data_IF_378570917285
#
_entry.id   IF_378570917285
#
_cell.length_a   1.000
_cell.length_b   1.000
_cell.length_c   1.000
_cell.angle_alpha   90.00
_cell.angle_beta   90.00
_cell.angle_gamma   90.00
#
_symmetry.space_group_name_H-M   'P 1'
#
loop_
_entity.id
_entity.type
_entity.pdbx_description
1 polymer ?
#
# COMPACT_ATOMS: atom_id res chain seq x y z
N UNK A 1 -31.39 55.96 -0.60
CA UNK A 1 -30.02 55.65 -1.30
C UNK A 1 -29.15 55.53 0.01
N UNK A 2 -28.19 54.72 0.64
CA UNK A 2 -27.13 54.40 1.90
C UNK A 2 -27.30 52.90 1.93
N UNK A 3 -28.29 52.02 2.30
CA UNK A 3 -27.96 51.08 2.60
C UNK A 3 -27.26 49.37 1.85
N UNK A 4 -27.28 50.46 0.37
CA UNK A 4 -27.10 49.40 -0.77
C UNK A 4 -25.56 49.12 -1.03
N UNK A 5 -24.63 50.05 -0.81
CA UNK A 5 -23.10 50.17 -1.33
C UNK A 5 -22.29 49.51 -0.27
N UNK A 6 -22.79 49.51 1.37
CA UNK A 6 -21.81 49.05 2.09
C UNK A 6 -21.04 47.50 2.08
N UNK A 7 -22.29 46.60 1.30
CA UNK A 7 -21.73 44.97 0.87
C UNK A 7 -20.48 44.47 -0.03
N UNK A 8 -20.53 45.99 -0.67
CA UNK A 8 -19.44 45.67 -1.85
C UNK A 8 -17.90 45.56 -1.49
N UNK A 9 -17.86 45.47 -0.24
CA UNK A 9 -16.63 45.68 0.22
C UNK A 9 -16.18 44.44 1.72
N UNK A 10 -16.96 43.53 1.27
CA UNK A 10 -16.50 42.07 2.19
C UNK A 10 -15.01 41.44 1.56
N UNK A 11 -14.49 42.13 2.56
CA UNK A 11 -12.83 41.55 1.87
C UNK A 11 -12.77 39.93 1.48
N UNK A 12 -12.62 39.66 -0.17
CA UNK A 12 -12.11 38.91 -1.05
C UNK A 12 -10.60 38.70 -0.46
N UNK A 13 -10.59 38.13 0.98
CA UNK A 13 -9.07 37.72 1.14
C UNK A 13 -8.36 36.62 0.64
N UNK A 14 -7.42 37.44 0.09
CA UNK A 14 -6.42 36.04 -0.64
C UNK A 14 -6.34 34.55 0.44
N UNK A 15 -6.49 33.50 -0.23
CA UNK A 15 -5.35 32.27 0.46
C UNK A 15 -5.95 30.86 -0.80
N UNK A 16 -6.09 31.30 -2.23
CA UNK A 16 -6.24 30.20 -3.17
C UNK A 16 -5.05 29.05 -2.70
N UNK A 17 -3.83 29.77 -2.38
CA UNK A 17 -3.00 28.85 -2.54
C UNK A 17 -2.72 28.14 -1.26
N UNK A 18 -3.34 28.72 -0.18
CA UNK A 18 -3.24 27.47 1.30
C UNK A 18 -4.33 26.66 1.32
N UNK A 19 -5.48 27.15 0.85
CA UNK A 19 -6.68 25.92 0.39
C UNK A 19 -5.91 24.98 -0.64
N UNK A 20 -5.25 25.02 -1.57
CA UNK A 20 -4.84 24.16 -2.40
C UNK A 20 -3.72 23.29 -1.76
N UNK A 21 -2.52 23.84 -1.02
CA UNK A 21 -1.81 22.60 -0.28
C UNK A 21 -2.66 21.91 0.76
N UNK A 22 -3.86 22.37 1.55
CA UNK A 22 -4.07 21.63 2.35
C UNK A 22 -4.87 20.48 1.71
N UNK A 23 -5.31 21.00 0.81
CA UNK A 23 -6.45 19.81 -0.78
C UNK A 23 -5.93 18.79 -1.23
N UNK A 24 -4.17 19.29 -1.71
CA UNK A 24 -2.95 18.27 -1.70
C UNK A 24 -2.59 16.97 -0.23
N UNK A 25 -2.69 17.95 0.42
CA UNK A 25 -1.95 17.06 1.71
C UNK A 25 -3.12 16.06 2.37
N UNK A 26 -4.62 16.74 2.00
CA UNK A 26 -5.59 15.81 2.27
C UNK A 26 -5.41 14.52 1.27
N UNK A 27 -5.57 14.53 -0.02
CA UNK A 27 -5.51 13.81 -0.90
C UNK A 27 -4.20 12.79 -0.60
N UNK A 28 -3.53 13.16 -0.89
CA UNK A 28 -2.17 12.24 0.02
C UNK A 28 -2.61 11.35 1.04
N UNK A 29 -2.67 11.85 2.00
CA UNK A 29 -3.11 10.84 2.81
C UNK A 29 -4.02 10.38 2.85
N UNK A 30 -5.09 10.09 1.71
CA UNK A 30 -6.75 9.67 1.65
C UNK A 30 -5.62 8.31 0.39
N UNK A 31 -4.72 8.61 -0.27
CA UNK A 31 -4.24 8.13 -1.51
C UNK A 31 -3.36 7.34 -0.69
N UNK A 32 -2.53 7.46 -0.03
CA UNK A 32 -1.42 6.74 1.01
C UNK A 32 -2.09 5.68 1.75
N UNK A 33 -3.38 5.99 2.12
CA UNK A 33 -4.12 5.22 3.44
C UNK A 33 -4.74 3.82 2.86
N UNK A 34 -5.17 4.46 1.41
CA UNK A 34 -6.33 3.49 0.42
C UNK A 34 -5.14 2.89 0.40
N UNK A 35 -3.90 2.71 -0.32
CA UNK A 35 -2.86 2.09 -0.96
C UNK A 35 -2.32 1.19 -0.31
N UNK A 36 -2.08 1.03 1.61
CA UNK A 36 -1.72 0.74 2.58
C UNK A 36 -2.62 -0.31 2.89
N UNK A 37 -4.17 0.04 2.76
CA UNK A 37 -5.23 -1.02 3.16
C UNK A 37 -5.36 -1.88 1.68
N UNK A 38 -5.16 -1.51 0.44
CA UNK A 38 -4.84 -2.86 -0.61
C UNK A 38 -3.86 -3.64 -0.34
N UNK A 39 -2.58 -2.78 -0.14
CA UNK A 39 -1.37 -3.93 -0.04
C UNK A 39 -1.72 -4.97 2.01
N UNK A 40 -2.33 -4.52 2.19
CA UNK A 40 -2.78 -5.66 3.45
C UNK A 40 -3.66 -6.28 2.91
N UNK A 41 -4.60 -5.71 2.21
CA UNK A 41 -5.64 -7.10 1.98
C UNK A 41 -4.91 -7.99 1.00
N UNK A 42 -3.85 -7.53 0.03
CA UNK A 42 -3.17 -8.50 -0.94
C UNK A 42 -2.36 -9.41 -0.02
N UNK A 43 -1.94 -8.74 0.62
CA UNK A 43 -0.66 -9.57 2.00
C UNK A 43 -1.11 -10.61 2.51
N UNK A 44 -2.30 -10.76 2.78
CA UNK A 44 -3.54 -11.31 4.03
C UNK A 44 -4.19 -12.28 3.21
N UNK A 45 -4.92 -11.66 1.92
CA UNK A 45 -5.12 -12.81 0.87
C UNK A 45 -4.44 -13.74 0.55
N UNK A 46 -2.81 -13.74 0.40
CA UNK A 46 -2.42 -14.67 0.33
C UNK A 46 -1.50 -15.29 1.14
N UNK A 47 -1.53 -15.17 2.60
CA UNK A 47 -1.58 -16.21 3.87
C UNK A 47 -3.02 -17.07 4.03
N UNK A 48 -4.07 -16.43 3.70
CA UNK A 48 -5.29 -16.64 4.45
C UNK A 48 -5.84 -17.96 3.41
N UNK A 49 -5.76 -17.63 1.77
CA UNK A 49 -5.68 -19.20 0.88
C UNK A 49 -4.90 -20.25 1.54
N UNK A 50 -5.04 -21.62 1.77
CA UNK A 50 -4.50 -22.61 2.52
C UNK A 50 -3.29 -23.32 1.01
N UNK A 51 -2.76 -22.31 0.35
CA UNK A 51 -1.71 -22.53 -0.59
C UNK A 51 -0.24 -22.18 0.02
N UNK A 52 0.60 -23.15 0.61
CA UNK A 52 1.96 -23.03 0.55
C UNK A 52 3.06 -22.12 -0.45
N UNK A 53 3.05 -21.00 -0.33
CA UNK A 53 3.96 -20.09 -1.10
C UNK A 53 5.11 -20.68 -1.25
N UNK A 54 5.46 -21.53 -0.81
CA UNK A 54 6.69 -22.66 -0.92
C UNK A 54 6.14 -23.81 -2.06
N UNK A 55 5.39 -24.25 -1.85
CA UNK A 55 4.68 -25.48 -2.91
C UNK A 55 4.51 -24.47 -4.26
N UNK A 56 3.66 -23.49 -4.35
CA UNK A 56 3.28 -22.52 -5.10
C UNK A 56 4.95 -21.93 -6.52
N UNK A 57 5.90 -22.06 -5.62
CA UNK A 57 7.19 -21.69 -6.39
C UNK A 57 7.52 -22.40 -6.83
N UNK A 58 7.93 -24.09 -6.02
CA UNK A 58 8.23 -25.21 -6.19
C UNK A 58 7.94 -26.30 -6.94
N UNK A 59 6.49 -26.12 -6.89
CA UNK A 59 5.63 -27.33 -7.41
C UNK A 59 5.67 -28.36 -6.18
N UNK A 60 4.21 -29.35 -6.31
CA UNK A 60 4.19 -30.52 -5.44
C UNK A 60 5.52 -31.06 -5.35
N UNK A 61 6.30 -31.56 -6.03
CA UNK A 61 7.35 -32.71 -6.01
C UNK A 61 8.54 -31.80 -5.57
N UNK A 62 8.58 -30.67 -4.93
CA UNK A 62 10.29 -30.03 -4.59
C UNK A 62 10.74 -31.13 -2.85
N UNK A 63 12.19 -31.37 -3.51
CA UNK A 63 12.79 -31.82 -2.41
C UNK A 63 12.63 -31.28 -0.99
N UNK A 64 12.05 -32.02 -0.03
CA UNK A 64 11.89 -31.19 1.15
C UNK A 64 13.39 -30.01 1.74
N UNK A 65 14.55 -30.28 1.48
CA UNK A 65 15.78 -29.51 1.59
C UNK A 65 15.46 -28.36 0.67
N UNK A 66 14.92 -28.37 -0.28
CA UNK A 66 14.47 -26.74 -1.03
C UNK A 66 13.68 -26.18 -0.15
N UNK A 67 12.73 -26.97 0.04
CA UNK A 67 11.38 -26.11 0.80
C UNK A 67 12.02 -25.27 1.96
N UNK A 68 12.35 -25.88 3.14
CA UNK A 68 12.88 -25.24 3.96
C UNK A 68 14.03 -24.02 3.23
N UNK A 69 14.88 -23.98 2.49
CA UNK A 69 15.72 -23.08 1.99
C UNK A 69 14.71 -22.14 1.32
N UNK A 70 14.09 -22.46 0.21
CA UNK A 70 13.19 -21.57 -0.21
C UNK A 70 12.18 -20.98 0.81
N UNK A 71 11.87 -21.20 1.69
CA UNK A 71 11.23 -20.27 3.08
C UNK A 71 11.88 -19.60 3.78
N UNK A 72 13.22 -19.53 4.33
CA UNK A 72 14.19 -18.45 4.52
C UNK A 72 13.89 -17.61 3.52
N UNK A 73 14.23 -18.19 2.26
CA UNK A 73 14.84 -16.72 0.99
C UNK A 73 13.35 -15.95 0.87
N UNK A 74 12.29 -16.41 1.25
CA UNK A 74 11.11 -15.53 0.83
C UNK A 74 10.89 -15.08 2.43
N UNK A 75 11.53 -15.11 3.21
CA UNK A 75 11.25 -14.16 4.78
C UNK A 75 9.78 -15.08 5.31
N UNK A 76 9.68 -16.02 5.24
CA UNK A 76 8.61 -17.05 5.48
C UNK A 76 8.84 -17.17 7.18
N UNK A 77 9.53 -17.21 7.33
CA UNK A 77 10.15 -17.38 8.58
C UNK A 77 10.10 -16.57 9.91
N UNK A 78 9.85 -15.22 9.76
CA UNK A 78 10.26 -14.13 9.91
C UNK A 78 8.37 -13.81 10.47
N UNK A 79 8.24 -12.92 11.82
CA UNK A 79 7.45 -12.31 12.20
C UNK A 79 6.37 -11.77 10.93
N UNK A 80 5.43 -11.84 10.83
CA UNK A 80 4.13 -11.23 9.96
C UNK A 80 4.15 -9.77 9.70
N UNK A 81 5.11 -9.10 10.60
CA UNK A 81 4.79 -7.65 10.79
C UNK A 81 6.30 -7.31 9.94
N UNK A 82 7.35 -8.29 9.93
CA UNK A 82 8.26 -8.12 9.31
C UNK A 82 7.98 -8.60 7.86
N UNK A 83 7.48 -9.53 7.66
CA UNK A 83 7.25 -9.79 6.26
C UNK A 83 6.10 -8.82 5.55
N UNK A 84 5.07 -8.19 6.20
CA UNK A 84 4.34 -7.02 5.64
C UNK A 84 5.25 -6.10 5.21
N UNK A 85 6.02 -5.38 5.85
CA UNK A 85 7.29 -4.48 5.88
C UNK A 85 8.17 -4.38 4.38
N UNK A 86 8.60 -5.88 4.33
CA UNK A 86 9.07 -6.11 3.40
C UNK A 86 8.59 -6.07 1.78
N UNK A 87 7.22 -6.57 2.27
CA UNK A 87 6.36 -6.92 1.28
C UNK A 87 6.01 -5.32 0.59
N UNK A 88 5.86 -4.25 1.74
CA UNK A 88 5.44 -2.72 1.33
C UNK A 88 6.63 -1.97 0.43
N UNK A 89 7.83 -2.76 1.30
CA UNK A 89 8.87 -2.06 0.89
C UNK A 89 9.30 -2.32 -0.73
N UNK A 90 8.77 -3.86 -1.52
CA UNK A 90 9.36 -3.96 -2.61
C UNK A 90 8.22 -3.36 -3.48
N UNK A 91 6.83 -3.48 -3.08
CA UNK A 91 5.39 -2.96 -3.72
C UNK A 91 6.20 -1.20 -4.09
N UNK A 92 6.52 -0.65 -2.96
CA UNK A 92 6.79 1.02 -3.32
C UNK A 92 8.21 0.84 -4.18
N UNK A 93 9.32 0.02 -4.46
CA UNK A 93 10.35 0.01 -5.38
C UNK A 93 10.06 -0.76 -6.49
N UNK A 94 8.83 -1.01 -6.79
CA UNK A 94 7.92 -1.60 -8.02
C UNK A 94 8.13 -2.61 -8.55
N UNK A 95 8.78 -3.85 -7.06
CA UNK A 95 8.79 -4.93 -7.27
C UNK A 95 7.57 -5.78 -6.66
N UNK A 96 6.72 -6.31 -7.58
CA UNK A 96 5.23 -6.80 -7.39
C UNK A 96 5.70 -8.64 -7.05
N UNK A 97 6.94 -8.75 -7.27
CA UNK A 97 7.10 -10.68 -7.14
C UNK A 97 6.90 -11.02 -8.19
N UNK A 98 7.06 -12.40 -8.80
CA UNK A 98 7.22 -13.55 -10.10
C UNK A 98 5.66 -14.33 -9.70
N UNK A 99 5.20 -14.13 -10.91
CA UNK A 99 3.99 -14.88 -11.16
C UNK A 99 4.09 -16.30 -10.83
N UNK A 100 3.42 -16.69 -10.25
CA UNK A 100 3.72 -18.60 -10.18
C UNK A 100 3.19 -19.46 -10.86
N UNK A 101 2.07 -18.82 -11.72
CA UNK A 101 0.95 -19.16 -12.52
C UNK A 101 1.96 -19.58 -14.45
N UNK A 102 2.44 -20.93 -14.59
CA UNK A 102 2.70 -20.69 -16.26
C UNK A 102 1.96 -22.29 -16.88
#
# INVERSE_FOLDING_TARGET
MSVAENQAAAGRGSAPAVAILSSIGRFLVIAVTTYLGLLAVTFFSGRVIPIDPVLAVLGDRAPTAGVERTRREMGLDLPLIEQFFIYVKSALSGDFGTSVLT
#
